data_IF_349316226190
#
_entry.id   IF_349316226190
#
_cell.length_a   1.000
_cell.length_b   1.000
_cell.length_c   1.000
_cell.angle_alpha   90.00
_cell.angle_beta   90.00
_cell.angle_gamma   90.00
#
_symmetry.space_group_name_H-M   'P 1'
#
loop_
_entity.id
_entity.type
_entity.pdbx_description
1 polymer ?
#
# COMPACT_ATOMS: atom_id res chain seq x y z
N UNK A 1 20.91 -4.14 7.41
CA UNK A 1 19.70 -2.78 8.13
C UNK A 1 18.37 -3.47 7.99
N UNK A 2 17.67 -3.28 8.90
CA UNK A 2 16.27 -3.30 7.98
C UNK A 2 15.44 -2.57 6.99
N UNK A 3 14.69 -2.86 6.33
CA UNK A 3 13.62 -2.11 5.36
C UNK A 3 13.22 -1.27 5.78
N UNK A 4 12.86 -0.76 7.42
CA UNK A 4 11.80 -0.43 7.89
C UNK A 4 12.90 0.78 8.36
N UNK A 5 14.07 0.27 8.82
CA UNK A 5 15.19 1.67 8.85
C UNK A 5 15.18 2.54 8.07
N UNK A 6 15.95 2.32 6.92
CA UNK A 6 15.87 3.00 5.59
C UNK A 6 14.41 3.80 5.47
N UNK A 7 13.16 2.84 5.44
CA UNK A 7 12.20 3.87 5.11
C UNK A 7 11.63 5.15 6.38
N UNK A 8 11.95 4.79 7.34
CA UNK A 8 12.27 5.56 8.34
C UNK A 8 13.28 6.71 8.14
N UNK A 9 14.02 6.56 7.68
CA UNK A 9 15.56 7.73 6.86
C UNK A 9 15.02 8.43 6.28
N UNK A 10 14.71 7.53 4.96
CA UNK A 10 13.84 8.49 4.14
C UNK A 10 13.16 9.58 4.39
N UNK A 11 12.15 8.62 5.05
CA UNK A 11 10.41 9.66 5.33
C UNK A 11 11.06 10.67 6.55
N UNK A 12 12.19 10.80 6.88
CA UNK A 12 12.63 11.99 7.91
C UNK A 12 13.35 13.20 6.57
N UNK A 13 14.45 12.70 5.92
CA UNK A 13 14.76 13.16 4.58
C UNK A 13 13.93 13.92 4.38
N UNK A 14 12.21 13.61 3.93
CA UNK A 14 11.49 13.75 2.60
C UNK A 14 11.32 15.06 3.87
N UNK A 15 10.82 14.79 5.05
CA UNK A 15 10.06 15.75 6.14
C UNK A 15 10.63 16.47 5.96
N UNK A 16 12.45 16.92 6.67
CA UNK A 16 13.32 18.04 6.42
C UNK A 16 13.19 18.80 5.33
N UNK A 17 13.10 18.23 3.96
CA UNK A 17 12.89 18.56 2.55
C UNK A 17 12.03 19.49 3.05
N UNK A 18 10.71 18.98 3.00
CA UNK A 18 9.39 20.16 3.34
C UNK A 18 9.53 21.13 3.95
N UNK A 19 10.45 20.71 5.24
CA UNK A 19 10.25 21.63 6.20
C UNK A 19 11.13 22.67 5.43
N UNK A 20 12.32 22.88 5.06
CA UNK A 20 13.13 23.85 4.39
C UNK A 20 12.37 24.77 3.65
N UNK A 21 11.33 23.93 2.68
CA UNK A 21 10.74 25.07 1.60
C UNK A 21 9.56 26.14 2.59
N UNK A 22 9.48 25.44 3.85
CA UNK A 22 8.09 26.29 4.39
C UNK A 22 8.60 27.38 5.19
N UNK A 23 9.96 26.88 5.88
CA UNK A 23 10.76 27.82 7.45
C UNK A 23 10.99 29.17 6.63
N UNK A 24 11.56 29.44 5.54
CA UNK A 24 11.36 30.90 5.67
C UNK A 24 10.09 31.91 5.81
N UNK A 25 8.80 31.15 5.69
CA UNK A 25 7.75 32.20 5.84
C UNK A 25 7.61 31.70 7.50
N UNK A 26 7.87 30.33 8.16
CA UNK A 26 7.51 30.64 9.51
C UNK A 26 8.10 31.53 10.60
N UNK A 27 9.38 31.61 9.86
CA UNK A 27 10.86 32.26 11.10
C UNK A 27 10.19 34.02 10.10
N UNK A 28 9.34 34.67 9.34
CA UNK A 28 9.20 35.59 8.89
C UNK A 28 10.52 36.29 7.40
N UNK A 29 11.37 35.22 7.20
CA UNK A 29 12.85 35.87 6.41
C UNK A 29 12.28 35.50 5.57
N UNK A 30 11.62 35.69 4.28
CA UNK A 30 11.34 36.08 3.18
C UNK A 30 10.98 37.73 2.62
N UNK A 31 11.64 38.04 1.16
CA UNK A 31 11.87 39.15 0.82
C UNK A 31 10.08 39.26 0.08
N UNK A 32 9.00 38.57 -0.03
CA UNK A 32 8.30 38.37 -0.99
C UNK A 32 7.31 39.39 -0.24
N UNK A 33 6.08 40.09 -0.78
CA UNK A 33 5.17 40.54 0.02
C UNK A 33 4.32 40.01 0.23
N UNK A 34 4.17 38.64 0.08
CA UNK A 34 3.25 38.01 0.72
C UNK A 34 3.62 36.16 0.92
N UNK A 35 3.40 35.67 2.19
CA UNK A 35 3.87 34.09 2.13
C UNK A 35 3.13 33.60 0.67
N UNK A 36 2.07 33.82 0.35
CA UNK A 36 1.47 33.43 -1.41
C UNK A 36 2.63 33.38 -1.93
N UNK A 37 3.04 34.88 -2.07
CA UNK A 37 3.72 35.31 -3.00
C UNK A 37 5.08 34.30 -3.09
N UNK A 38 5.97 34.37 -1.73
CA UNK A 38 6.76 33.80 -1.65
C UNK A 38 6.54 31.94 -1.93
N UNK A 39 5.57 30.93 -1.77
CA UNK A 39 5.38 29.63 -2.59
C UNK A 39 5.00 29.60 -3.97
N UNK A 40 4.78 30.96 -4.90
CA UNK A 40 4.65 30.56 -6.42
C UNK A 40 5.82 30.95 -6.63
N UNK A 41 6.88 31.77 -6.22
CA UNK A 41 8.19 31.91 -6.80
C UNK A 41 8.91 30.55 -6.36
N UNK A 42 8.75 29.62 -5.20
CA UNK A 42 9.61 28.38 -4.76
C UNK A 42 9.13 27.70 -5.76
N UNK A 43 7.95 27.71 -6.61
CA UNK A 43 7.36 26.21 -7.11
C UNK A 43 6.95 26.55 -8.54
N UNK A 44 7.94 27.80 -9.08
CA UNK A 44 7.59 28.47 -10.38
C UNK A 44 8.72 27.25 -11.18
N UNK A 45 9.66 26.84 -10.43
CA UNK A 45 10.68 25.64 -11.03
C UNK A 45 10.49 24.32 -10.11
N UNK A 46 10.74 22.68 -11.15
CA UNK A 46 10.66 21.83 -10.67
C UNK A 46 11.66 22.11 -9.26
N UNK A 47 11.66 20.90 -8.27
CA UNK A 47 12.59 21.04 -7.22
C UNK A 47 12.71 19.60 -7.17
N UNK A 48 14.23 19.26 -6.36
CA UNK A 48 14.77 18.19 -6.46
C UNK A 48 14.63 17.59 -5.18
N UNK A 49 14.38 16.37 -4.97
CA UNK A 49 14.08 15.92 -3.32
C UNK A 49 15.40 15.27 -3.25
N UNK A 50 15.34 14.73 -2.03
CA UNK A 50 16.72 14.15 -1.49
C UNK A 50 17.15 12.78 -2.30
N UNK A 51 16.06 11.90 -3.25
CA UNK A 51 16.41 10.89 -4.01
C UNK A 51 16.96 11.34 -4.82
N UNK A 52 16.98 12.74 -5.36
CA UNK A 52 17.58 13.10 -6.88
C UNK A 52 16.50 13.37 -7.99
N UNK A 53 15.48 12.62 -7.31
CA UNK A 53 14.35 13.03 -8.33
C UNK A 53 13.86 14.31 -8.34
N UNK A 54 13.33 15.22 -9.41
CA UNK A 54 12.82 16.03 -10.02
C UNK A 54 11.37 16.20 -9.49
N UNK A 55 10.61 17.04 -9.01
CA UNK A 55 9.05 16.95 -8.99
C UNK A 55 8.64 18.95 -8.64
N UNK A 56 6.85 18.63 -9.77
CA UNK A 56 6.81 20.60 -9.53
C UNK A 56 5.70 19.96 -8.72
N UNK A 57 5.18 21.40 -7.53
CA UNK A 57 4.57 21.23 -6.53
C UNK A 57 3.98 22.66 -6.56
N UNK A 58 2.37 22.80 -6.48
CA UNK A 58 2.00 23.57 -6.49
C UNK A 58 2.16 24.75 -5.32
N UNK A 59 2.03 25.62 -5.41
CA UNK A 59 1.98 26.54 -3.91
C UNK A 59 1.05 26.09 -3.01
N UNK A 60 -0.05 25.64 -2.88
CA UNK A 60 -1.17 25.59 -2.18
C UNK A 60 -0.41 23.99 -1.67
N UNK A 61 0.59 23.33 -2.13
CA UNK A 61 1.10 22.06 -1.21
C UNK A 61 1.73 22.89 -0.12
N UNK A 62 2.75 23.47 -0.42
CA UNK A 62 3.59 24.41 0.66
C UNK A 62 2.85 24.98 1.97
N UNK A 63 1.43 25.18 1.48
CA UNK A 63 0.36 26.28 2.25
C UNK A 63 -0.34 24.89 3.40
N UNK A 64 -0.52 24.17 2.43
CA UNK A 64 -0.53 22.67 3.34
C UNK A 64 0.26 22.14 4.06
N UNK A 65 1.38 22.03 3.81
CA UNK A 65 2.63 21.76 4.83
C UNK A 65 2.92 22.72 5.64
N UNK A 66 2.71 24.34 5.48
CA UNK A 66 2.42 24.78 6.81
C UNK A 66 1.89 24.41 7.55
N UNK A 67 0.28 24.47 7.23
CA UNK A 67 -0.63 24.34 8.24
C UNK A 67 0.00 22.98 9.11
N UNK A 68 0.17 21.78 8.23
CA UNK A 68 0.62 20.57 9.15
C UNK A 68 1.59 20.76 9.99
N UNK A 69 2.55 21.41 9.70
CA UNK A 69 3.65 21.98 10.48
C UNK A 69 3.47 22.69 11.79
N UNK A 70 1.97 23.40 11.81
CA UNK A 70 1.91 24.45 12.88
C UNK A 70 0.35 23.45 13.62
N UNK A 71 0.62 22.28 13.53
CA UNK A 71 -0.49 21.06 14.37
C UNK A 71 0.31 20.33 14.78
N UNK A 72 1.63 19.92 13.98
CA UNK A 72 1.80 18.32 14.99
C UNK A 72 3.73 18.45 14.42
N UNK A 73 4.20 19.78 13.85
CA UNK A 73 5.51 19.63 13.77
C UNK A 73 6.18 18.97 12.53
N UNK A 74 7.20 18.60 12.42
CA UNK A 74 8.31 17.93 11.81
C UNK A 74 7.23 16.41 11.45
N UNK A 75 6.71 15.77 12.42
CA UNK A 75 6.29 14.76 12.45
C UNK A 75 5.22 14.89 11.16
N UNK A 76 4.48 15.79 11.46
CA UNK A 76 3.47 16.01 10.38
C UNK A 76 3.70 16.07 9.20
N UNK A 77 4.83 16.41 8.60
CA UNK A 77 5.55 16.50 7.30
C UNK A 77 6.02 15.45 6.86
N UNK A 78 6.39 14.32 7.69
CA UNK A 78 6.66 12.98 7.36
C UNK A 78 5.47 12.44 6.40
N UNK A 79 5.95 11.82 5.25
CA UNK A 79 5.16 11.41 4.46
C UNK A 79 3.95 10.14 4.88
N UNK A 80 2.78 10.09 5.00
CA UNK A 80 2.12 9.08 5.85
C UNK A 80 1.71 8.03 4.88
N UNK A 81 1.93 7.33 5.62
CA UNK A 81 1.09 6.05 5.02
C UNK A 81 -0.44 5.56 4.88
N UNK A 82 -1.06 5.35 3.68
CA UNK A 82 -2.16 4.77 4.08
C UNK A 82 -2.62 4.00 5.13
N UNK A 83 -3.44 4.52 5.41
CA UNK A 83 -4.04 3.47 6.67
C UNK A 83 -5.08 2.53 6.10
N UNK A 84 -5.47 2.85 4.94
CA UNK A 84 -6.44 1.74 4.17
C UNK A 84 -5.30 0.51 3.28
N UNK A 85 -3.76 0.87 4.05
CA UNK A 85 -2.72 0.23 2.76
C UNK A 85 -2.80 -1.26 3.15
N UNK A 86 -3.83 -2.34 2.31
CA UNK A 86 -3.78 -3.77 2.61
C UNK A 86 -5.26 -4.02 2.87
N UNK A 87 -6.31 -3.17 3.20
CA UNK A 87 -7.76 -3.83 3.53
C UNK A 87 -8.69 -3.03 2.24
N UNK A 88 -8.67 -3.90 1.17
CA UNK A 88 -9.79 -3.68 0.17
C UNK A 88 -11.18 -3.35 0.74
N UNK A 89 -11.09 -1.90 0.25
CA UNK A 89 -12.83 -1.37 0.65
C UNK A 89 -13.49 -2.35 -0.31
N UNK A 90 -13.30 -3.04 -0.73
CA UNK A 90 -14.25 -3.79 -1.67
C UNK A 90 -14.96 -4.83 -0.26
N UNK A 91 -14.32 -5.28 0.68
CA UNK A 91 -14.34 -6.87 1.20
C UNK A 91 -14.97 -5.73 2.57
N UNK A 92 -16.02 -6.41 3.71
CA UNK A 92 -16.52 -5.74 4.88
C UNK A 92 -15.65 -6.77 5.96
N UNK A 93 -16.01 -6.66 6.95
CA UNK A 93 -15.35 -7.14 8.37
C UNK A 93 -16.00 -8.45 8.34
N UNK A 94 -17.23 -9.01 7.51
CA UNK A 94 -17.58 -9.91 7.58
C UNK A 94 -16.98 -11.34 6.79
N UNK A 95 -16.83 -10.24 5.62
CA UNK A 95 -16.20 -11.23 4.68
C UNK A 95 -14.36 -11.56 4.88
N UNK A 96 -14.29 -10.65 5.85
CA UNK A 96 -12.96 -10.38 6.04
C UNK A 96 -12.49 -12.15 7.05
N UNK A 97 -13.72 -12.34 7.97
CA UNK A 97 -13.50 -13.27 9.18
C UNK A 97 -14.06 -14.57 8.30
N UNK A 98 -14.92 -14.52 6.91
CA UNK A 98 -14.91 -15.73 6.83
C UNK A 98 -13.86 -16.05 5.32
N UNK A 99 -13.33 -15.17 5.17
CA UNK A 99 -12.32 -15.28 4.71
C UNK A 99 -10.95 -16.66 5.34
N UNK A 100 -10.42 -15.94 6.84
CA UNK A 100 -9.66 -16.26 7.59
C UNK A 100 -9.94 -17.86 7.92
N UNK A 101 -11.61 -18.12 8.31
CA UNK A 101 -11.97 -18.53 8.45
C UNK A 101 -11.43 -20.32 7.60
N UNK A 102 -12.57 -20.30 6.20
CA UNK A 102 -11.85 -20.87 4.87
C UNK A 102 -10.52 -21.20 4.95
N UNK A 103 -9.41 -20.15 5.33
CA UNK A 103 -8.42 -20.49 5.41
C UNK A 103 -7.57 -21.35 6.45
N UNK A 104 -8.18 -21.37 7.02
CA UNK A 104 -7.89 -22.11 8.74
C UNK A 104 -8.63 -23.61 8.45
N UNK A 105 -9.85 -23.72 7.82
CA UNK A 105 -10.63 -24.85 7.71
C UNK A 105 -10.03 -25.66 6.27
N UNK A 106 -10.00 -24.88 5.69
CA UNK A 106 -9.60 -25.27 3.85
C UNK A 106 -8.46 -24.61 2.97
N UNK A 107 -7.28 -25.08 4.41
CA UNK A 107 -6.15 -23.82 3.38
C UNK A 107 -5.70 -24.47 2.17
N UNK A 108 -6.00 -25.36 1.54
CA UNK A 108 -6.28 -25.46 -0.31
C UNK A 108 -6.98 -24.25 -0.88
N UNK A 109 -8.03 -24.00 -0.41
CA UNK A 109 -8.95 -23.91 -1.14
C UNK A 109 -8.70 -22.06 -1.91
N UNK A 110 -8.48 -22.31 -3.19
CA UNK A 110 -8.17 -20.95 -3.87
C UNK A 110 -9.10 -19.60 -3.78
N UNK A 111 -8.23 -18.94 -4.15
CA UNK A 111 -9.19 -17.37 -4.58
C UNK A 111 -10.54 -17.23 -4.76
N UNK A 112 -10.31 -18.07 -5.87
CA UNK A 112 -11.65 -17.77 -7.13
C UNK A 112 -12.93 -18.54 -6.30
N UNK A 113 -12.39 -20.62 -5.49
CA UNK A 113 -13.52 -21.04 -4.72
C UNK A 113 -13.94 -19.76 -3.63
N UNK A 114 -13.12 -19.16 -2.67
CA UNK A 114 -13.19 -18.38 -1.71
C UNK A 114 -14.45 -17.54 -1.75
N UNK A 115 -13.51 -16.36 -3.47
CA UNK A 115 -14.87 -15.82 -3.74
C UNK A 115 -16.25 -15.90 -4.21
N UNK A 116 -16.36 -17.43 -4.72
CA UNK A 116 -17.67 -18.16 -5.25
C UNK A 116 -18.14 -18.32 -4.01
N UNK A 117 -17.57 -18.80 -3.04
CA UNK A 117 -18.42 -18.71 -1.33
C UNK A 117 -18.70 -17.64 -1.15
N UNK A 118 -18.10 -16.63 -1.19
CA UNK A 118 -18.53 -15.33 -0.77
C UNK A 118 -20.33 -14.61 -1.07
N UNK A 119 -19.77 -14.79 -2.14
CA UNK A 119 -21.28 -14.32 -3.27
C UNK A 119 -22.44 -15.42 -3.13
N UNK A 120 -22.32 -16.33 -2.88
CA UNK A 120 -23.35 -17.50 -2.70
C UNK A 120 -23.86 -16.80 -1.43
N UNK A 121 -23.33 -17.31 -0.24
CA UNK A 121 -23.52 -16.80 1.00
C UNK A 121 -23.67 -15.52 1.75
N UNK A 122 -23.74 -14.42 0.47
CA UNK A 122 -24.25 -13.18 0.29
C UNK A 122 -23.45 -12.29 1.78
N UNK A 123 -22.01 -12.59 1.62
CA UNK A 123 -20.67 -11.87 2.33
C UNK A 123 -20.85 -10.58 1.00
N UNK A 124 -20.47 -10.92 0.18
CA UNK A 124 -20.25 -9.96 -0.48
C UNK A 124 -21.11 -9.96 -2.10
N UNK A 125 -21.01 -8.50 -2.45
CA UNK A 125 -22.13 -8.41 -3.40
C UNK A 125 -21.14 -9.05 -4.66
N UNK A 126 -21.34 -9.57 -5.68
CA UNK A 126 -21.23 -10.11 -7.33
C UNK A 126 -20.43 -8.73 -8.19
N UNK A 127 -20.28 -8.01 -7.51
CA UNK A 127 -20.29 -6.57 -8.67
C UNK A 127 -18.65 -6.18 -7.85
N UNK A 128 -18.52 -7.09 -6.43
CA UNK A 128 -16.90 -6.77 -6.11
C UNK A 128 -16.23 -7.82 -7.09
N UNK A 129 -14.94 -7.63 -7.69
CA UNK A 129 -14.06 -8.39 -8.25
C UNK A 129 -13.43 -9.51 -7.42
N UNK A 130 -12.92 -10.90 -7.69
CA UNK A 130 -12.12 -11.77 -7.83
C UNK A 130 -10.47 -11.01 -7.47
N UNK A 131 -10.18 -10.61 -8.19
CA UNK A 131 -8.85 -9.40 -7.55
C UNK A 131 -9.06 -9.15 -6.25
N UNK A 132 -10.07 -8.32 -6.03
CA UNK A 132 -9.92 -8.27 -3.88
C UNK A 132 -9.88 -8.82 -3.29
N UNK A 133 -9.97 -10.32 -3.35
CA UNK A 133 -10.00 -11.54 -2.56
C UNK A 133 -8.73 -11.50 -2.77
N UNK A 134 -8.11 -11.65 -3.78
CA UNK A 134 -6.99 -12.57 -4.56
C UNK A 134 -6.12 -11.78 -3.64
N UNK A 135 -5.91 -9.90 -3.81
CA UNK A 135 -4.95 -9.25 -3.40
C UNK A 135 -5.12 -9.25 -1.72
N UNK A 136 -5.81 -9.84 -1.11
CA UNK A 136 -6.44 -9.52 0.72
C UNK A 136 -5.52 -10.58 0.97
N UNK A 137 -5.85 -11.93 0.10
CA UNK A 137 -5.03 -13.46 0.48
C UNK A 137 -3.87 -12.99 0.02
N UNK A 138 -3.02 -12.77 -0.40
CA UNK A 138 -1.56 -12.18 -1.28
C UNK A 138 -1.31 -11.22 0.12
N UNK A 139 -2.14 -9.95 0.40
CA UNK A 139 -1.31 -9.48 0.99
C UNK A 139 -1.25 -9.48 2.77
N UNK A 140 -2.29 -10.70 2.90
CA UNK A 140 -1.75 -11.12 4.35
C UNK A 140 -1.21 -12.26 4.67
N UNK A 141 -0.60 -12.70 3.51
CA UNK A 141 0.56 -14.05 3.36
C UNK A 141 -0.26 -15.12 3.44
N UNK A 142 -2.14 -15.16 3.29
CA UNK A 142 -2.65 -16.49 3.49
C UNK A 142 -2.85 -17.51 2.41
N UNK A 143 -1.71 -17.74 1.52
CA UNK A 143 -1.12 -18.31 0.30
C UNK A 143 -1.61 -19.98 1.34
N UNK A 144 -1.78 -20.94 -0.01
CA UNK A 144 -1.91 -22.59 1.04
C UNK A 144 -0.66 -22.71 0.66
N UNK A 145 -0.12 -23.41 1.73
CA UNK A 145 1.29 -23.81 1.79
C UNK A 145 1.48 -24.65 0.57
N UNK A 146 1.82 -25.14 -0.55
CA UNK A 146 2.26 -26.14 -1.33
C UNK A 146 2.83 -27.11 -0.11
N UNK A 147 2.10 -28.52 -0.69
CA UNK A 147 2.28 -29.77 0.29
C UNK A 147 3.60 -30.21 -0.84
N UNK A 148 5.17 -30.05 -0.37
CA UNK A 148 5.89 -30.63 -1.70
C UNK A 148 5.74 -31.82 -2.11
N UNK A 149 5.12 -32.61 -1.08
CA UNK A 149 4.95 -33.81 -1.83
C UNK A 149 3.75 -34.00 -3.12
N UNK A 150 3.34 -33.32 -3.39
CA UNK A 150 1.85 -32.92 -4.84
C UNK A 150 2.99 -32.94 -5.87
N UNK A 151 4.28 -32.75 -5.75
CA UNK A 151 4.84 -32.63 -7.03
C UNK A 151 5.07 -34.16 -7.65
N UNK A 152 5.11 -34.87 -6.70
CA UNK A 152 5.24 -36.68 -7.02
C UNK A 152 3.65 -37.40 -7.44
N UNK A 153 2.86 -36.66 -7.82
CA UNK A 153 2.03 -37.20 -8.86
C UNK A 153 3.10 -37.61 -10.18
N UNK A 154 3.76 -38.67 -10.15
CA UNK A 154 4.12 -39.08 -11.40
C UNK A 154 2.78 -39.30 -12.11
N UNK A 155 2.56 -38.67 -13.04
CA UNK A 155 1.38 -39.40 -13.91
C UNK A 155 1.70 -41.09 -14.18
N UNK A 156 0.72 -41.87 -14.15
CA UNK A 156 0.83 -43.35 -14.37
C UNK A 156 1.28 -43.65 -15.22
N UNK A 157 2.51 -43.74 -15.62
CA UNK A 157 2.91 -44.03 -16.76
C UNK A 157 3.41 -45.83 -16.36
N UNK A 158 2.47 -46.67 -17.10
CA UNK A 158 2.75 -47.86 -16.94
C UNK A 158 3.98 -48.04 -18.00
N UNK A 159 5.22 -48.70 -17.49
CA UNK A 159 6.21 -48.58 -18.88
C UNK A 159 5.84 -49.80 -19.97
N UNK A 160 4.69 -50.43 -19.66
CA UNK A 160 4.27 -51.54 -20.52
C UNK A 160 2.95 -51.55 -21.18
N UNK A 161 2.90 -51.16 -22.45
CA UNK A 161 1.49 -51.25 -22.98
C UNK A 161 1.06 -52.28 -23.07
N UNK A 162 -0.56 -52.62 -22.31
CA UNK A 162 -1.34 -53.83 -21.94
C UNK A 162 -1.25 -53.85 -20.07
N UNK A 163 -1.01 -53.65 -19.12
CA UNK A 163 -1.01 -54.52 -17.84
C UNK A 163 -2.02 -54.09 -17.21
N UNK A 164 -2.66 -53.42 -17.64
CA UNK A 164 -4.43 -53.03 -16.93
C UNK A 164 -4.93 -53.96 -17.03
N UNK A 165 -4.98 -55.29 -17.26
CA UNK A 165 -6.15 -56.44 -17.77
C UNK A 165 -5.83 -57.63 -16.21
#
# INVERSE_FOLDING_TARGET
MSKDTETMKHNAEVAQFRFALIAPVIQGLYPDASATAYYKRVTASPLTLPDGSTVTYSYKTLEKWKSQYSIGGLDALMPGTRSDKGIPRALNEDAIAEIYRIKEEHPRMNATQIYTHLVRESFIPATVSVDSVQRFIRHNDLKSARDPNLRDRKAFEEDEFGKIW
#
